data_IF_971621579977
#
_entry.id   IF_971621579977
#
_cell.length_a   1.000
_cell.length_b   1.000
_cell.length_c   1.000
_cell.angle_alpha   90.00
_cell.angle_beta   90.00
_cell.angle_gamma   90.00
#
_symmetry.space_group_name_H-M   'P 1'
#
loop_
_entity.id
_entity.type
_entity.pdbx_description
1 polymer ?
#
# COMPACT_ATOMS: atom_id res chain seq x y z
N UNK A 1 16.11 6.96 -27.44
CA UNK A 1 15.46 5.83 -26.44
C UNK A 1 16.02 5.92 -24.88
N UNK A 2 15.59 6.39 -23.82
CA UNK A 2 15.74 6.97 -22.73
C UNK A 2 15.95 5.31 -21.86
N UNK A 3 16.99 4.94 -21.50
CA UNK A 3 17.29 3.92 -20.81
C UNK A 3 16.62 3.93 -19.27
N UNK A 4 15.50 3.76 -18.72
CA UNK A 4 15.36 3.76 -17.36
C UNK A 4 16.65 2.96 -16.59
N UNK A 5 17.31 3.91 -15.49
CA UNK A 5 18.29 3.42 -15.03
C UNK A 5 17.42 2.46 -13.84
N UNK A 6 17.21 1.27 -13.33
CA UNK A 6 16.71 0.92 -12.45
C UNK A 6 17.65 1.02 -11.05
N UNK A 7 17.40 2.11 -10.28
CA UNK A 7 17.94 1.68 -9.40
C UNK A 7 16.90 1.31 -7.71
N UNK A 8 17.95 0.77 -7.06
CA UNK A 8 17.47 -0.84 -6.67
C UNK A 8 15.81 -0.46 -6.04
N UNK A 9 15.23 0.27 -5.59
CA UNK A 9 13.94 -0.03 -5.02
C UNK A 9 12.68 1.91 -5.29
N UNK A 10 13.40 2.17 -6.65
CA UNK A 10 12.48 2.99 -6.96
C UNK A 10 12.35 3.42 -8.48
N UNK A 11 10.71 3.30 -9.51
CA UNK A 11 10.66 3.53 -10.51
C UNK A 11 10.45 4.86 -11.00
N UNK A 12 10.73 5.75 -11.82
CA UNK A 12 10.38 7.25 -11.89
C UNK A 12 9.52 6.99 -12.88
N UNK A 13 8.01 7.58 -12.76
CA UNK A 13 6.88 8.09 -13.77
C UNK A 13 6.70 9.46 -14.03
N UNK A 14 6.88 10.35 -14.94
CA UNK A 14 6.70 11.93 -14.85
C UNK A 14 7.17 12.40 -13.20
N UNK A 15 8.61 12.54 -13.26
CA UNK A 15 9.37 12.75 -12.43
C UNK A 15 8.60 12.86 -11.00
N UNK A 16 8.21 11.96 -11.14
CA UNK A 16 7.60 11.00 -9.69
C UNK A 16 8.17 9.83 -9.08
N UNK A 17 8.48 10.16 -8.06
CA UNK A 17 9.33 8.56 -7.49
C UNK A 17 8.20 7.53 -7.38
N UNK A 18 8.20 6.22 -7.30
CA UNK A 18 6.99 5.31 -7.15
C UNK A 18 8.18 4.30 -6.49
N UNK A 19 7.92 3.37 -5.40
CA UNK A 19 8.87 2.36 -5.49
C UNK A 19 8.58 1.38 -5.89
N UNK A 20 9.78 1.29 -6.56
CA UNK A 20 9.79 -0.50 -7.85
C UNK A 20 9.35 -1.72 -6.55
N UNK A 21 8.42 -2.21 -7.34
CA UNK A 21 7.72 -3.26 -6.34
C UNK A 21 8.44 -4.53 -6.63
N UNK A 22 8.98 -5.29 -5.81
CA UNK A 22 9.69 -6.46 -6.10
C UNK A 22 8.89 -7.65 -6.25
N UNK A 23 7.87 -7.64 -6.78
CA UNK A 23 6.92 -8.78 -7.19
C UNK A 23 5.98 -8.75 -7.89
N UNK A 24 5.78 -9.42 -9.10
CA UNK A 24 5.20 -8.92 -10.25
C UNK A 24 3.51 -9.23 -10.22
N UNK A 25 3.41 -10.14 -8.77
CA UNK A 25 1.84 -10.37 -8.72
C UNK A 25 1.23 -9.48 -7.31
N UNK A 26 1.78 -8.68 -6.33
CA UNK A 26 1.65 -8.32 -5.09
C UNK A 26 0.44 -7.36 -5.24
N UNK A 27 0.08 -7.28 -4.61
CA UNK A 27 -1.14 -6.39 -4.16
C UNK A 27 -0.25 -4.72 -2.63
N UNK A 28 -0.66 -4.01 -3.94
CA UNK A 28 -0.05 -2.88 -3.33
C UNK A 28 -1.31 -1.79 -2.68
N UNK A 29 -1.28 -1.28 -1.41
CA UNK A 29 -2.03 -0.81 -0.29
C UNK A 29 -1.22 0.69 0.40
N UNK A 30 -1.89 1.42 -0.34
CA UNK A 30 -1.26 2.93 0.02
C UNK A 30 -2.54 3.15 1.06
N UNK A 31 -1.24 3.53 2.42
CA UNK A 31 -2.00 4.16 3.75
C UNK A 31 -2.39 5.71 3.82
N UNK A 32 -1.55 6.12 2.93
CA UNK A 32 -1.85 7.43 3.21
C UNK A 32 -3.02 8.85 3.03
N UNK A 33 -3.30 9.66 4.00
CA UNK A 33 -4.26 9.86 3.48
C UNK A 33 -4.15 11.11 2.58
N UNK A 34 -4.93 11.86 2.74
CA UNK A 34 -4.67 13.36 2.25
C UNK A 34 -4.46 14.06 3.66
N UNK A 35 -3.75 14.97 3.34
CA UNK A 35 -3.23 15.94 4.02
C UNK A 35 -4.22 16.95 4.46
N UNK A 36 -5.00 16.91 5.51
CA UNK A 36 -6.28 17.57 5.86
C UNK A 36 -5.87 19.13 5.83
N UNK A 37 -4.63 19.55 5.82
CA UNK A 37 -4.12 21.06 6.20
C UNK A 37 -3.68 21.88 4.93
N UNK A 38 -3.45 20.52 3.54
CA UNK A 38 -3.32 21.14 2.39
C UNK A 38 -4.15 21.11 1.61
N UNK A 39 -4.85 22.58 1.15
CA UNK A 39 -5.71 23.84 0.30
C UNK A 39 -5.15 23.83 -0.57
N UNK A 40 -3.79 22.91 -1.51
CA UNK A 40 -3.26 23.27 -2.74
C UNK A 40 -4.31 22.46 -3.87
N UNK A 41 -4.20 22.94 -5.30
CA UNK A 41 -4.53 22.56 -6.15
C UNK A 41 -4.55 21.00 -6.43
N UNK A 42 -3.66 20.00 -5.35
CA UNK A 42 -2.84 18.96 -6.06
C UNK A 42 -2.84 18.33 -4.42
N UNK A 43 -3.52 18.46 -3.62
CA UNK A 43 -3.58 17.75 -2.22
C UNK A 43 -2.54 17.08 -1.64
N UNK A 44 -1.33 16.25 -1.05
CA UNK A 44 -0.46 15.78 -0.80
C UNK A 44 -1.00 14.95 -0.06
N UNK A 45 -0.76 13.41 -0.44
CA UNK A 45 -0.95 12.27 0.57
C UNK A 45 0.77 12.26 1.90
N UNK A 46 -0.09 11.71 2.79
CA UNK A 46 0.89 11.85 4.20
C UNK A 46 0.47 10.51 4.63
N UNK A 47 1.08 10.12 5.61
CA UNK A 47 1.23 8.52 6.00
C UNK A 47 0.69 9.50 7.77
N UNK A 48 -0.54 8.90 8.27
CA UNK A 48 -0.61 9.55 10.05
C UNK A 48 -1.03 8.12 10.87
N UNK A 49 -0.41 6.90 10.84
CA UNK A 49 -0.20 6.11 11.65
C UNK A 49 -1.14 5.96 12.62
N UNK A 50 -1.32 6.94 13.64
CA UNK A 50 -2.03 7.11 15.08
C UNK A 50 -4.26 6.97 14.76
N UNK A 51 -4.33 8.28 13.67
CA UNK A 51 -5.78 8.46 12.80
C UNK A 51 -5.97 6.75 12.18
N UNK A 52 -5.18 5.85 11.39
CA UNK A 52 -5.34 4.92 11.10
C UNK A 52 -5.27 3.97 11.82
N UNK A 53 -5.04 3.66 13.36
CA UNK A 53 -5.07 2.72 13.93
C UNK A 53 -6.81 3.11 14.73
N UNK A 54 -7.33 4.40 15.21
CA UNK A 54 -8.76 4.69 15.01
C UNK A 54 -9.68 4.35 14.04
N UNK A 55 -9.35 3.98 12.78
CA UNK A 55 -9.84 3.38 11.50
C UNK A 55 -10.31 1.74 11.50
N UNK A 56 -9.76 1.34 12.67
CA UNK A 56 -9.92 -0.18 12.51
C UNK A 56 -8.86 -0.84 11.58
N UNK A 57 -8.27 -0.38 11.07
CA UNK A 57 -6.86 -0.97 10.58
C UNK A 57 -5.62 -1.99 11.25
N UNK A 58 -5.72 -2.82 10.52
CA UNK A 58 -4.88 -3.61 11.50
C UNK A 58 -3.38 -3.40 11.58
N UNK A 59 -2.70 -2.88 12.88
CA UNK A 59 -1.88 -2.67 13.56
C UNK A 59 -0.11 -3.41 12.40
N UNK A 60 -0.66 -4.44 12.42
CA UNK A 60 0.48 -5.14 11.39
C UNK A 60 0.54 -4.31 9.92
N UNK A 61 -0.51 -3.70 9.07
CA UNK A 61 -0.37 -2.99 8.01
C UNK A 61 0.24 -1.80 8.26
N UNK A 62 -0.38 -1.07 9.50
CA UNK A 62 0.27 0.00 9.72
C UNK A 62 2.05 0.03 10.19
N UNK A 63 1.91 -0.91 10.92
CA UNK A 63 3.82 -1.36 10.99
C UNK A 63 4.49 -1.53 9.81
N UNK A 64 3.97 -2.17 9.14
CA UNK A 64 4.71 -2.57 7.63
C UNK A 64 5.08 -1.67 6.76
N UNK A 65 3.71 -0.38 6.75
CA UNK A 65 3.58 1.00 6.05
C UNK A 65 4.41 2.33 6.72
N UNK A 66 4.79 1.68 8.12
CA UNK A 66 5.57 2.86 8.72
C UNK A 66 7.51 2.28 8.69
N UNK A 67 7.58 1.11 8.16
CA UNK A 67 8.76 0.99 7.83
C UNK A 67 9.49 0.98 6.23
N UNK A 68 8.05 1.43 5.17
CA UNK A 68 8.40 1.19 4.41
C UNK A 68 8.83 2.49 3.86
N UNK A 69 9.82 2.96 2.48
CA UNK A 69 9.94 4.03 2.13
C UNK A 69 9.33 4.48 0.36
N UNK A 70 8.83 5.27 0.03
CA UNK A 70 8.39 6.38 1.32
C UNK A 70 7.29 5.72 2.28
N UNK A 71 6.87 6.17 3.52
CA UNK A 71 5.92 5.58 4.58
C UNK A 71 4.74 5.49 4.22
N UNK A 72 3.77 5.19 4.23
CA UNK A 72 2.69 4.39 4.19
C UNK A 72 2.17 3.75 3.03
N UNK A 73 3.10 2.75 2.23
CA UNK A 73 2.89 1.92 1.03
C UNK A 73 3.27 0.50 1.63
N UNK A 74 2.40 -0.45 1.10
CA UNK A 74 2.54 -2.33 1.79
C UNK A 74 2.51 -2.95 0.51
N UNK A 75 3.20 -3.70 0.43
CA UNK A 75 2.94 -4.88 -0.11
C UNK A 75 2.54 -5.65 0.74
N UNK A 76 0.73 -6.15 0.49
CA UNK A 76 0.19 -7.20 1.41
C UNK A 76 0.52 -8.18 1.46
N UNK A 77 1.03 -9.27 0.28
CA UNK A 77 1.74 -10.26 0.59
C UNK A 77 3.35 -10.51 1.66
N UNK A 78 3.91 -9.14 2.03
CA UNK A 78 4.95 -9.05 2.46
C UNK A 78 4.61 -8.89 4.36
N UNK A 79 3.18 -8.80 4.52
CA UNK A 79 3.12 -8.74 5.86
C UNK A 79 2.32 -9.99 6.61
N UNK A 80 3.16 -10.58 7.03
CA UNK A 80 3.31 -11.68 8.33
C UNK A 80 2.00 -11.03 9.03
N UNK A 81 1.19 -12.45 9.42
CA UNK A 81 -0.09 -12.41 9.49
C UNK A 81 -1.86 -12.11 9.08
N UNK A 82 -1.94 -11.54 7.76
CA UNK A 82 -3.00 -11.52 7.30
C UNK A 82 -3.58 -12.87 6.37
N UNK A 83 -3.65 -13.73 7.11
CA UNK A 83 -5.16 -14.61 6.87
C UNK A 83 -6.17 -13.88 7.29
N UNK A 84 -6.78 -13.08 6.65
CA UNK A 84 -8.12 -12.58 6.92
C UNK A 84 -8.87 -13.16 5.56
N UNK A 85 -8.51 -13.36 4.40
CA UNK A 85 -9.26 -13.35 3.43
C UNK A 85 -9.96 -14.63 2.91
N UNK A 86 -9.72 -15.62 3.65
CA UNK A 86 -9.72 -17.02 3.25
C UNK A 86 -11.23 -17.75 3.88
N UNK A 87 -11.96 -16.97 4.44
CA UNK A 87 -13.35 -17.23 4.60
C UNK A 87 -14.23 -16.11 4.16
N UNK A 88 -14.24 -16.67 2.99
CA UNK A 88 -15.33 -16.57 1.79
C UNK A 88 -16.02 -17.70 1.78
N UNK A 89 -17.04 -18.16 2.03
CA UNK A 89 -17.90 -19.28 2.12
C UNK A 89 -17.78 -19.27 0.63
N UNK A 90 -17.12 -20.37 -0.34
CA UNK A 90 -17.30 -20.97 -1.75
C UNK A 90 -18.69 -21.71 -1.41
N UNK A 91 -20.22 -20.65 -2.30
CA UNK A 91 -21.13 -21.19 -2.20
C UNK A 91 -21.44 -22.05 -3.22
N UNK A 92 -20.35 -23.27 -3.52
CA UNK A 92 -20.74 -24.22 -4.36
C UNK A 92 -22.11 -25.01 -3.64
N UNK A 93 -23.26 -24.59 -4.00
CA UNK A 93 -24.53 -25.64 -4.08
C UNK A 93 -24.70 -26.31 -5.12
N UNK A 94 -24.45 -27.87 -4.92
CA UNK A 94 -24.57 -29.06 -6.18
C UNK A 94 -26.12 -28.76 -6.54
N UNK A 95 -26.65 -27.95 -7.61
CA UNK A 95 -27.78 -28.80 -8.28
C UNK A 95 -28.42 -30.20 -7.88
N UNK A 96 -29.26 -30.31 -7.49
CA UNK A 96 -30.05 -31.89 -7.43
C UNK A 96 -30.99 -31.57 -8.71
#
# INVERSE_FOLDING_TARGET
>A
MEVNQMHDSVVTINNTYWPAYRKENGTLVDLRVFDPSDRSPKPRLIFRPDALRETGIPEALIEAAARSNPPGLVLFEDVPHFKGCDNQPTAHEPTR
#
